data_IF_896010839251
#
_entry.id   IF_896010839251
#
_cell.length_a   1.000
_cell.length_b   1.000
_cell.length_c   1.000
_cell.angle_alpha   90.00
_cell.angle_beta   90.00
_cell.angle_gamma   90.00
#
_symmetry.space_group_name_H-M   'P 1'
#
loop_
_entity.id
_entity.type
_entity.pdbx_description
1 polymer ?
#
# COMPACT_ATOMS: atom_id res chain seq x y z
N UNK A 1 72.56 -39.30 34.69
CA UNK A 1 71.49 -38.68 34.38
C UNK A 1 70.40 -38.30 33.21
N UNK A 2 69.50 -38.54 33.88
CA UNK A 2 68.24 -38.13 32.51
C UNK A 2 67.74 -36.97 32.66
N UNK A 3 67.46 -36.25 31.84
CA UNK A 3 66.74 -35.14 31.93
C UNK A 3 65.26 -35.08 31.04
N UNK A 4 64.06 -35.64 31.97
CA UNK A 4 62.93 -35.62 31.87
C UNK A 4 62.13 -33.83 30.98
N UNK A 5 62.21 -34.15 29.68
CA UNK A 5 60.92 -32.92 29.06
C UNK A 5 59.33 -33.06 29.23
N UNK A 6 58.93 -32.15 30.40
CA UNK A 6 57.25 -31.62 30.78
C UNK A 6 57.13 -31.55 28.91
N UNK A 7 55.92 -31.81 28.62
CA UNK A 7 55.45 -31.86 27.90
C UNK A 7 53.67 -30.71 28.12
N UNK A 8 53.87 -29.52 28.10
CA UNK A 8 52.68 -28.58 28.29
C UNK A 8 51.52 -28.67 27.55
N UNK A 9 50.50 -29.22 27.52
CA UNK A 9 49.14 -29.16 26.56
C UNK A 9 48.57 -27.96 26.73
N UNK A 10 48.61 -27.21 25.65
CA UNK A 10 47.51 -26.00 25.57
C UNK A 10 46.54 -26.67 25.18
N UNK A 11 45.44 -26.53 25.76
CA UNK A 11 43.74 -26.70 25.58
C UNK A 11 43.58 -25.54 25.15
N UNK A 12 43.13 -25.76 23.39
CA UNK A 12 42.41 -24.79 22.58
C UNK A 12 40.78 -24.88 23.37
N UNK A 13 40.67 -23.78 23.83
CA UNK A 13 39.28 -23.85 24.50
C UNK A 13 38.87 -22.88 23.34
N UNK A 14 38.16 -24.29 22.04
CA UNK A 14 37.38 -23.72 20.76
C UNK A 14 35.99 -22.82 21.28
N UNK A 15 36.07 -21.73 21.31
CA UNK A 15 34.26 -20.70 21.68
C UNK A 15 33.65 -21.50 20.80
N UNK A 16 32.23 -22.13 20.51
CA UNK A 16 31.30 -21.95 19.75
C UNK A 16 30.50 -20.75 19.73
N UNK A 17 30.89 -20.51 18.11
CA UNK A 17 29.90 -19.66 17.68
C UNK A 17 28.76 -19.15 18.44
N UNK A 18 28.46 -17.51 18.61
CA UNK A 18 27.40 -17.56 19.20
C UNK A 18 26.04 -17.87 18.08
N UNK A 19 25.31 -18.84 18.25
CA UNK A 19 24.00 -19.03 17.41
C UNK A 19 23.07 -17.66 17.92
N UNK A 20 23.49 -16.27 17.12
CA UNK A 20 22.18 -15.66 16.85
C UNK A 20 21.08 -16.37 16.97
N UNK A 21 19.91 -16.24 18.38
CA UNK A 21 18.66 -16.51 17.84
C UNK A 21 18.02 -15.75 16.91
N UNK A 22 17.49 -16.87 15.94
CA UNK A 22 16.77 -15.76 14.76
C UNK A 22 15.66 -15.38 15.81
N UNK A 23 15.18 -14.22 15.44
CA UNK A 23 14.48 -13.40 16.33
C UNK A 23 12.81 -13.92 15.95
N UNK A 24 12.38 -14.16 16.50
CA UNK A 24 10.61 -15.28 16.54
C UNK A 24 9.85 -14.38 15.60
N UNK A 25 8.86 -15.21 15.34
CA UNK A 25 7.84 -14.45 14.09
C UNK A 25 7.03 -13.02 14.75
N UNK A 26 6.55 -12.14 14.11
CA UNK A 26 6.55 -10.93 14.47
C UNK A 26 4.84 -10.77 14.32
N UNK A 27 4.05 -10.28 15.10
CA UNK A 27 2.55 -10.31 15.20
C UNK A 27 2.64 -8.57 14.17
N UNK A 28 0.69 -7.91 14.19
CA UNK A 28 0.49 -7.08 13.61
C UNK A 28 0.69 -5.83 14.37
N UNK A 29 0.98 -5.84 15.68
CA UNK A 29 1.49 -4.66 16.59
C UNK A 29 2.49 -4.37 16.56
N UNK A 30 3.79 -4.95 16.20
CA UNK A 30 4.91 -5.51 16.07
C UNK A 30 5.23 -4.61 15.02
N UNK A 31 4.38 -4.40 13.90
CA UNK A 31 4.69 -3.84 12.99
C UNK A 31 4.74 -2.55 12.47
N UNK A 32 5.52 -1.63 12.04
CA UNK A 32 5.49 -0.27 11.63
C UNK A 32 4.61 -0.42 10.35
N UNK A 33 3.64 -0.26 9.92
CA UNK A 33 2.57 -0.56 9.07
C UNK A 33 1.98 0.95 8.36
N UNK A 34 2.36 1.20 7.75
CA UNK A 34 1.60 2.36 6.44
C UNK A 34 1.01 1.79 5.55
N UNK A 35 -0.22 2.36 5.23
CA UNK A 35 -0.58 1.61 3.70
C UNK A 35 -0.57 0.60 3.08
N UNK A 36 -0.53 -0.83 3.97
CA UNK A 36 -0.59 -2.16 3.61
C UNK A 36 -1.31 -3.03 2.50
N UNK A 37 -0.50 -3.81 1.72
CA UNK A 37 -0.70 -4.58 0.83
C UNK A 37 -0.68 -5.67 0.78
N UNK A 38 -2.01 -6.37 0.90
CA UNK A 38 -1.66 -8.20 1.12
C UNK A 38 -2.17 -8.56 -0.60
N UNK A 39 -1.17 -9.61 -0.79
CA UNK A 39 -1.54 -10.56 -1.39
C UNK A 39 -1.30 -12.35 -0.92
N UNK A 40 -2.22 -12.59 -1.68
CA UNK A 40 -2.91 -13.90 -1.51
C UNK A 40 -2.06 -14.64 -2.12
N UNK A 41 -1.19 -16.04 -1.88
CA UNK A 41 -0.44 -16.83 -2.96
C UNK A 41 -0.86 -18.06 -2.43
N UNK A 42 -2.01 -18.61 -3.35
CA UNK A 42 -2.64 -19.62 -2.68
C UNK A 42 -1.78 -20.85 -3.17
N UNK A 43 -0.74 -21.04 -4.42
CA UNK A 43 0.14 -21.53 -4.84
C UNK A 43 1.09 -22.13 -3.94
N UNK A 44 1.77 -21.12 -2.85
CA UNK A 44 2.40 -21.52 -1.76
C UNK A 44 1.70 -20.98 -0.14
N UNK A 45 0.58 -21.22 -0.54
CA UNK A 45 -0.86 -21.03 0.80
C UNK A 45 0.18 -20.25 1.58
N UNK A 46 0.13 -18.89 1.09
CA UNK A 46 1.11 -17.89 1.82
C UNK A 46 0.43 -16.56 1.68
N UNK A 47 0.64 -15.82 2.48
CA UNK A 47 0.04 -14.12 2.22
C UNK A 47 1.18 -13.54 2.47
N UNK A 48 1.38 -12.63 1.43
CA UNK A 48 2.45 -11.47 1.40
C UNK A 48 1.56 -10.56 1.58
N UNK A 49 2.69 -9.52 2.62
CA UNK A 49 2.17 -8.16 3.41
C UNK A 49 3.32 -7.45 2.79
N UNK A 50 3.19 -6.12 1.62
CA UNK A 50 3.97 -4.89 1.54
C UNK A 50 3.89 -3.75 2.31
N UNK A 51 4.91 -3.00 2.44
CA UNK A 51 4.96 -2.07 3.00
C UNK A 51 6.09 -1.03 2.49
N UNK A 52 6.11 0.46 2.64
CA UNK A 52 7.27 1.08 2.78
C UNK A 52 8.34 0.38 3.83
N UNK A 53 9.65 0.70 3.35
CA UNK A 53 10.76 -0.02 4.44
C UNK A 53 11.39 1.00 5.40
N UNK A 54 11.25 0.39 6.59
CA UNK A 54 11.71 0.78 7.59
C UNK A 54 12.74 0.47 8.14
N UNK A 55 13.90 0.83 8.13
CA UNK A 55 15.24 0.18 8.65
C UNK A 55 15.01 0.14 9.83
N UNK A 56 14.97 0.77 11.06
CA UNK A 56 14.55 0.00 12.49
C UNK A 56 13.90 -1.41 12.24
N UNK A 57 13.27 -1.63 11.71
CA UNK A 57 12.47 -3.07 11.29
C UNK A 57 13.14 -3.81 10.23
N UNK A 58 13.52 -3.44 9.44
CA UNK A 58 14.22 -4.62 8.28
C UNK A 58 15.75 -4.42 8.35
N UNK A 59 16.82 -3.69 9.49
CA UNK A 59 18.04 -3.89 9.39
C UNK A 59 18.64 -3.27 8.26
N UNK A 60 17.94 -2.73 7.24
CA UNK A 60 18.18 -2.20 5.69
C UNK A 60 18.24 -0.52 5.81
N UNK A 61 19.18 -0.06 5.30
CA UNK A 61 19.23 1.56 5.26
C UNK A 61 19.46 1.90 4.02
N UNK A 62 17.74 2.12 3.84
CA UNK A 62 17.22 2.39 2.40
C UNK A 62 16.14 2.56 2.03
N UNK A 63 15.74 3.46 1.39
CA UNK A 63 14.49 4.06 0.69
C UNK A 63 14.23 2.46 -0.32
N UNK A 64 12.69 2.08 -0.27
CA UNK A 64 12.60 0.85 -0.48
C UNK A 64 11.25 0.55 -0.01
N UNK A 65 10.86 -0.90 -0.60
CA UNK A 65 9.66 -2.01 0.25
C UNK A 65 9.83 -3.18 0.65
N UNK A 66 9.86 -3.12 1.48
CA UNK A 66 9.80 -4.49 2.26
C UNK A 66 8.67 -5.46 2.64
N UNK A 67 8.36 -7.11 2.62
CA UNK A 67 7.30 -7.94 2.51
C UNK A 67 7.41 -8.67 3.58
N UNK A 68 6.75 -8.71 4.34
CA UNK A 68 6.49 -10.08 5.67
C UNK A 68 5.64 -11.02 4.89
N UNK A 69 6.03 -12.27 5.24
CA UNK A 69 5.24 -13.55 4.87
C UNK A 69 4.06 -14.12 6.42
N UNK A 70 3.07 -14.90 5.94
CA UNK A 70 2.36 -15.15 6.72
C UNK A 70 1.57 -16.70 5.91
N UNK A 71 1.61 -17.71 6.83
CA UNK A 71 0.61 -18.43 7.04
C UNK A 71 -0.80 -18.70 7.26
N UNK A 72 -1.01 -17.51 8.24
CA UNK A 72 -2.21 -17.34 9.31
C UNK A 72 -2.17 -16.29 9.52
N UNK A 73 -1.96 -15.19 8.69
CA UNK A 73 -2.41 -13.91 9.22
C UNK A 73 -2.17 -13.19 10.76
N UNK A 74 -1.26 -14.00 11.39
CA UNK A 74 -1.11 -14.00 13.01
C UNK A 74 0.39 -13.65 12.94
N UNK A 75 1.13 -14.88 12.44
CA UNK A 75 1.97 -14.87 12.96
C UNK A 75 3.27 -14.40 11.43
N UNK A 76 3.58 -13.68 11.48
CA UNK A 76 4.85 -12.95 10.23
C UNK A 76 6.04 -13.41 10.32
N UNK A 77 6.72 -13.64 9.48
CA UNK A 77 7.83 -13.31 8.96
C UNK A 77 8.90 -12.37 9.72
N UNK A 78 10.41 -12.19 9.58
CA UNK A 78 10.65 -10.98 9.64
C UNK A 78 10.76 -10.52 8.34
N UNK A 79 10.75 -8.97 8.12
CA UNK A 79 10.89 -8.49 6.93
C UNK A 79 11.88 -8.81 6.13
N UNK A 80 11.49 -8.90 4.56
CA UNK A 80 12.58 -8.58 3.51
C UNK A 80 12.82 -7.66 2.57
N UNK A 81 13.77 -6.74 2.19
CA UNK A 81 13.71 -5.65 1.42
C UNK A 81 13.76 -6.53 -0.18
N UNK A 82 12.22 -5.93 -0.81
CA UNK A 82 11.93 -6.72 -1.87
C UNK A 82 12.08 -5.25 -2.84
N UNK A 83 12.48 -3.94 -2.85
CA UNK A 83 12.73 -3.10 -3.75
C UNK A 83 13.26 -2.48 -3.02
N UNK A 84 14.83 -1.82 -3.57
CA UNK A 84 14.94 -0.58 -3.18
C UNK A 84 15.46 0.33 -4.47
N UNK A 85 15.13 1.61 -4.05
CA UNK A 85 14.95 2.62 -4.87
C UNK A 85 16.80 2.76 -5.41
N UNK A 86 17.14 2.80 -7.01
CA UNK A 86 18.37 2.66 -7.17
C UNK A 86 18.69 4.29 -7.16
N UNK A 87 20.06 4.68 -6.78
CA UNK A 87 20.80 5.76 -6.60
C UNK A 87 21.19 6.56 -8.12
N UNK A 88 20.57 7.82 -8.28
CA UNK A 88 20.73 8.43 -9.50
C UNK A 88 19.94 8.58 -10.63
N UNK A 89 18.76 7.90 -10.02
CA UNK A 89 17.29 8.17 -10.83
C UNK A 89 16.73 9.57 -10.40
N UNK A 90 15.70 10.02 -11.10
CA UNK A 90 15.30 11.40 -10.44
C UNK A 90 14.77 11.46 -9.31
N UNK A 91 14.13 10.14 -8.86
CA UNK A 91 13.40 10.63 -7.14
C UNK A 91 14.62 10.19 -6.39
N UNK A 92 14.73 10.56 -5.35
CA UNK A 92 15.51 10.36 -3.68
C UNK A 92 14.57 9.77 -2.49
N UNK A 93 13.56 9.94 -2.52
CA UNK A 93 12.49 9.88 -1.19
C UNK A 93 10.86 9.02 -1.75
N UNK A 94 10.33 8.50 -0.92
CA UNK A 94 9.33 7.64 -1.00
C UNK A 94 8.79 6.33 -0.95
N UNK A 95 9.36 6.05 -1.75
CA UNK A 95 8.44 4.45 -1.58
C UNK A 95 7.24 4.17 -0.93
N UNK A 96 6.04 5.10 -1.07
CA UNK A 96 4.73 4.75 -0.22
C UNK A 96 3.80 4.11 -1.09
N UNK A 97 2.69 3.61 0.04
CA UNK A 97 1.60 3.16 -0.48
C UNK A 97 2.19 2.00 -1.85
N UNK A 98 3.04 0.73 -1.66
CA UNK A 98 3.41 -0.12 -1.99
C UNK A 98 2.51 -1.22 -2.75
N UNK A 99 2.36 -1.33 -3.92
CA UNK A 99 1.33 -2.70 -4.48
C UNK A 99 1.73 -3.24 -5.47
N UNK A 100 1.61 -4.86 -5.37
CA UNK A 100 1.99 -5.82 -6.42
C UNK A 100 0.61 -6.40 -6.68
N UNK A 101 0.64 -6.09 -8.26
CA UNK A 101 -0.42 -6.78 -8.84
C UNK A 101 0.63 -8.17 -9.69
N UNK A 102 -0.24 -9.13 -10.11
CA UNK A 102 -0.06 -9.92 -11.56
C UNK A 102 -0.85 -9.70 -12.12
N UNK A 103 0.28 -9.32 -13.48
CA UNK A 103 0.54 -8.98 -14.91
C UNK A 103 0.63 -10.11 -16.12
N UNK A 104 0.52 -10.52 -16.69
CA UNK A 104 1.21 -12.03 -17.79
C UNK A 104 1.98 -12.51 -17.31
N UNK A 105 1.83 -13.12 -16.19
CA UNK A 105 2.41 -13.57 -15.52
C UNK A 105 3.58 -13.55 -14.62
N UNK A 106 3.98 -12.23 -14.91
CA UNK A 106 4.51 -11.47 -13.64
C UNK A 106 4.29 -10.59 -13.08
N UNK A 107 4.95 -9.96 -11.65
CA UNK A 107 4.60 -8.90 -10.64
C UNK A 107 4.86 -7.66 -10.86
N UNK A 108 4.18 -7.00 -10.81
CA UNK A 108 4.85 -5.30 -11.23
C UNK A 108 4.38 -4.42 -9.77
N UNK A 109 5.18 -4.02 -9.32
CA UNK A 109 5.37 -3.23 -8.14
C UNK A 109 4.77 -1.93 -8.60
N UNK A 110 3.62 -1.04 -7.91
CA UNK A 110 3.48 0.13 -8.16
C UNK A 110 3.72 0.61 -6.91
N UNK A 111 4.49 2.20 -6.97
CA UNK A 111 4.77 2.08 -5.83
C UNK A 111 5.22 4.04 -5.89
N UNK A 112 4.62 4.57 -4.96
CA UNK A 112 4.78 6.38 -5.21
C UNK A 112 6.31 7.05 -4.56
N UNK A 113 7.03 7.49 -5.64
CA UNK A 113 8.07 8.25 -5.50
C UNK A 113 8.40 9.52 -5.61
N UNK A 114 9.29 10.34 -4.59
CA UNK A 114 9.22 11.62 -5.28
C UNK A 114 10.29 12.36 -4.70
N UNK A 115 10.62 13.31 -5.41
CA UNK A 115 12.17 14.29 -4.86
C UNK A 115 11.67 16.37 -4.83
N UNK A 116 11.77 15.94 -3.81
CA UNK A 116 11.25 17.72 -3.18
C UNK A 116 12.26 18.75 -4.11
N UNK A 117 13.53 18.61 -4.56
CA UNK A 117 14.65 19.05 -5.06
C UNK A 117 13.87 19.70 -6.63
N UNK A 118 12.83 18.78 -7.34
CA UNK A 118 12.35 18.84 -8.51
C UNK A 118 11.00 19.80 -7.98
N UNK A 119 10.80 21.05 -8.56
CA UNK A 119 9.92 21.79 -7.96
C UNK A 119 9.13 21.98 -9.72
N UNK A 120 7.77 21.23 -9.63
CA UNK A 120 6.76 22.21 -11.12
C UNK A 120 7.07 23.02 -11.52
N UNK A 121 6.69 23.07 -12.79
CA UNK A 121 6.38 24.66 -13.40
C UNK A 121 5.87 25.60 -12.84
N UNK A 122 4.37 25.25 -12.40
CA UNK A 122 3.39 25.55 -12.00
C UNK A 122 3.04 25.65 -10.51
N UNK A 123 3.18 26.56 -9.33
CA UNK A 123 3.15 26.65 -8.15
C UNK A 123 1.56 26.06 -7.94
N UNK A 124 1.26 25.67 -6.81
CA UNK A 124 0.23 25.21 -6.41
C UNK A 124 -1.00 25.88 -5.98
N UNK A 125 -2.26 25.87 -6.14
CA UNK A 125 -3.46 26.51 -5.45
C UNK A 125 -3.11 26.63 -3.82
N UNK A 126 -2.25 25.94 -2.74
CA UNK A 126 -2.22 25.76 -1.52
C UNK A 126 -1.02 26.87 -1.16
N UNK A 127 -1.31 27.98 -0.37
CA UNK A 127 -0.36 29.05 0.01
C UNK A 127 0.73 28.42 0.49
N UNK A 128 1.93 28.79 0.47
CA UNK A 128 3.08 28.34 1.29
C UNK A 128 3.52 26.87 1.45
N UNK A 129 2.81 26.03 0.36
CA UNK A 129 3.13 24.67 -0.54
C UNK A 129 3.50 24.77 -1.46
N UNK A 130 4.95 23.60 -1.90
CA UNK A 130 5.60 24.29 -3.05
C UNK A 130 4.84 22.21 -3.41
N UNK A 131 4.60 22.61 -4.75
CA UNK A 131 4.44 21.36 -5.75
C UNK A 131 6.10 20.88 -6.45
N UNK A 132 5.86 19.83 -6.57
CA UNK A 132 7.42 18.85 -6.45
C UNK A 132 7.01 17.64 -7.40
N UNK A 133 8.21 17.17 -8.36
CA UNK A 133 7.89 15.62 -8.95
C UNK A 133 8.02 15.02 -7.66
N UNK A 134 6.58 14.23 -7.73
CA UNK A 134 6.13 12.78 -7.43
C UNK A 134 5.13 12.36 -8.38
N UNK A 135 5.60 11.03 -8.13
CA UNK A 135 4.85 10.14 -9.19
C UNK A 135 4.80 8.58 -8.54
N UNK A 136 3.92 8.07 -9.35
CA UNK A 136 3.64 6.59 -9.16
C UNK A 136 4.96 6.05 -10.52
N UNK A 137 5.65 5.10 -9.97
CA UNK A 137 6.80 4.38 -10.99
C UNK A 137 6.36 2.65 -10.79
N UNK A 138 7.03 2.30 -11.94
CA UNK A 138 6.47 0.21 -11.86
C UNK A 138 7.86 0.22 -11.53
N UNK A 139 7.89 -0.88 -10.90
CA UNK A 139 9.17 -2.27 -10.63
C UNK A 139 8.31 -3.53 -10.97
N UNK A 140 9.02 -4.39 -11.65
CA UNK A 140 8.72 -6.15 -11.79
C UNK A 140 9.49 -6.74 -11.50
N UNK A 141 9.21 -8.09 -11.08
CA UNK A 141 9.83 -8.90 -10.55
C UNK A 141 9.16 -10.55 -11.53
N UNK A 142 10.07 -11.46 -11.39
CA UNK A 142 9.64 -12.98 -11.81
C UNK A 142 8.77 -13.76 -11.03
N UNK A 143 9.44 -13.35 -9.33
CA UNK A 143 8.44 -14.10 -8.08
C UNK A 143 7.73 -12.66 -7.37
N UNK A 144 6.82 -13.30 -6.62
CA UNK A 144 6.10 -12.55 -5.57
C UNK A 144 6.82 -11.77 -4.56
N UNK A 145 7.95 -12.46 -4.11
CA UNK A 145 9.27 -12.09 -3.55
C UNK A 145 10.06 -11.02 -3.79
N UNK A 146 10.00 -10.77 -5.10
CA UNK A 146 11.29 -9.74 -5.76
C UNK A 146 12.48 -10.63 -5.95
N UNK A 147 13.86 -9.99 -6.55
CA UNK A 147 13.75 -8.68 -6.36
C UNK A 147 13.01 -7.62 -7.49
N UNK A 148 12.61 -6.48 -6.84
CA UNK A 148 11.84 -5.88 -7.87
C UNK A 148 12.93 -5.06 -8.63
N UNK A 149 12.73 -4.51 -10.13
CA UNK A 149 13.58 -3.59 -10.80
C UNK A 149 12.61 -2.61 -11.72
N UNK A 150 13.65 -1.30 -11.28
CA UNK A 150 12.53 -0.93 -12.14
C UNK A 150 12.71 -0.56 -13.55
N UNK A 151 10.76 -0.27 -14.21
CA UNK A 151 10.87 -0.60 -15.22
C UNK A 151 11.18 1.12 -15.88
N UNK A 152 11.85 1.16 -17.02
CA UNK A 152 12.07 2.18 -17.71
C UNK A 152 12.78 3.32 -16.78
N UNK A 153 13.79 2.52 -16.55
CA UNK A 153 14.60 4.02 -15.12
C UNK A 153 13.84 4.38 -14.11
N UNK A 154 12.63 3.95 -14.11
CA UNK A 154 11.22 4.79 -12.98
C UNK A 154 10.91 5.74 -13.37
N UNK A 155 10.87 6.18 -14.55
CA UNK A 155 10.19 7.41 -14.89
C UNK A 155 8.54 6.82 -15.05
N UNK A 156 8.07 8.07 -14.73
CA UNK A 156 6.43 8.13 -13.96
C UNK A 156 5.79 7.54 -15.05
N UNK A 157 4.65 6.80 -14.21
CA UNK A 157 3.78 6.09 -15.47
C UNK A 157 3.05 7.17 -16.10
N UNK A 158 2.32 8.53 -15.45
CA UNK A 158 1.64 9.54 -16.28
C UNK A 158 2.42 11.03 -16.54
N UNK A 159 2.38 12.08 -16.64
CA UNK A 159 3.27 12.50 -16.78
C UNK A 159 4.00 13.15 -15.57
N UNK A 160 5.31 13.98 -15.66
CA UNK A 160 5.81 14.21 -14.45
C UNK A 160 6.16 15.56 -13.99
N UNK A 161 4.69 16.45 -14.75
CA UNK A 161 4.07 17.55 -14.50
C UNK A 161 2.72 17.54 -13.32
N UNK A 162 2.52 16.08 -13.06
CA UNK A 162 1.29 15.98 -12.23
C UNK A 162 1.83 15.02 -11.43
N UNK A 163 1.71 15.78 -9.92
CA UNK A 163 1.68 15.11 -8.79
C UNK A 163 0.27 14.01 -8.57
N UNK A 164 1.41 13.08 -8.65
CA UNK A 164 0.21 11.49 -8.21
C UNK A 164 0.95 10.56 -7.41
N UNK A 165 0.10 9.94 -6.38
CA UNK A 165 0.65 9.29 -5.59
C UNK A 165 -0.82 7.85 -5.65
N UNK A 166 -0.70 7.03 -4.73
CA UNK A 166 -1.14 5.52 -4.97
C UNK A 166 -1.56 5.13 -5.86
N UNK A 167 -0.93 4.76 -7.04
CA UNK A 167 -1.31 4.41 -8.35
C UNK A 167 -1.66 2.77 -8.24
N UNK A 168 -2.97 2.27 -8.72
CA UNK A 168 -3.14 0.99 -8.63
C UNK A 168 -3.36 0.56 -9.84
N UNK A 169 -3.07 -0.71 -10.12
CA UNK A 169 -3.64 -1.85 -11.57
C UNK A 169 -5.61 -1.96 -11.51
N UNK A 170 -6.35 -1.30 -12.23
CA UNK A 170 -7.27 -2.23 -12.98
C UNK A 170 -7.59 -2.50 -14.33
N UNK A 171 -7.84 -3.76 -14.05
CA UNK A 171 -8.02 -4.56 -15.33
C UNK A 171 -9.43 -4.63 -15.74
N UNK A 172 -10.14 -3.36 -16.72
CA UNK A 172 -11.49 -3.59 -17.27
C UNK A 172 -12.25 -5.03 -17.39
N UNK A 173 -13.52 -4.99 -17.42
CA UNK A 173 -14.28 -6.26 -18.25
C UNK A 173 -13.75 -6.96 -19.41
N UNK A 174 -12.99 -5.91 -20.50
CA UNK A 174 -12.78 -6.23 -21.65
C UNK A 174 -11.22 -6.37 -21.45
N UNK A 175 -10.67 -6.52 -20.51
CA UNK A 175 -8.97 -7.16 -20.49
C UNK A 175 -8.34 -6.34 -20.18
N UNK A 176 -8.49 -4.59 -20.92
CA UNK A 176 -7.60 -3.30 -20.83
C UNK A 176 -7.02 -2.94 -19.25
N UNK A 177 -5.77 -2.79 -19.20
CA UNK A 177 -5.40 -2.42 -17.84
C UNK A 177 -5.08 -0.78 -18.16
N UNK A 178 -5.51 -0.35 -16.90
CA UNK A 178 -5.47 1.10 -16.51
C UNK A 178 -4.81 1.41 -15.70
N UNK A 179 -4.04 2.58 -14.63
CA UNK A 179 -3.81 2.81 -14.07
C UNK A 179 -4.72 4.14 -13.22
N UNK A 180 -5.52 3.71 -12.46
CA UNK A 180 -6.15 4.60 -10.91
C UNK A 180 -5.30 5.14 -10.09
N UNK A 181 -5.25 6.34 -9.68
CA UNK A 181 -4.37 6.90 -8.87
C UNK A 181 -5.12 8.18 -8.42
N UNK A 182 -4.68 8.98 -7.26
CA UNK A 182 -4.85 9.91 -6.74
C UNK A 182 -3.90 11.21 -7.62
N UNK A 183 -4.67 12.41 -8.05
CA UNK A 183 -3.85 13.92 -7.99
C UNK A 183 -4.09 14.46 -7.13
N UNK A 184 -3.00 14.48 -6.82
CA UNK A 184 -2.72 14.86 -5.02
C UNK A 184 -3.58 16.54 -5.06
N UNK A 185 -3.67 16.93 -4.02
CA UNK A 185 -4.25 17.92 -3.18
C UNK A 185 -3.33 19.27 -3.21
N UNK A 186 -2.41 19.25 -3.00
CA UNK A 186 -0.75 20.23 -3.16
C UNK A 186 -1.29 20.82 -4.22
N UNK A 187 -0.99 20.13 -5.38
CA UNK A 187 -1.82 20.95 -6.76
C UNK A 187 -3.05 21.13 -7.34
N UNK A 188 -3.89 20.40 -6.78
CA UNK A 188 -5.42 20.67 -6.93
C UNK A 188 -6.25 21.81 -6.05
N UNK A 189 -5.84 21.71 -4.70
CA UNK A 189 -6.61 21.90 -3.20
C UNK A 189 -7.40 20.62 -2.67
N UNK A 190 -8.09 20.35 -3.59
CA UNK A 190 -9.34 19.46 -3.53
C UNK A 190 -8.52 18.39 -4.48
N UNK A 191 -7.73 17.29 -3.53
CA UNK A 191 -7.30 15.57 -4.67
C UNK A 191 -8.55 15.18 -5.03
N UNK A 192 -8.68 14.43 -6.43
CA UNK A 192 -9.06 13.56 -7.32
C UNK A 192 -8.64 12.47 -7.63
N UNK A 193 -9.36 11.65 -7.90
CA UNK A 193 -9.19 10.13 -8.41
C UNK A 193 -8.83 10.12 -10.02
N UNK A 194 -8.07 9.81 -10.52
CA UNK A 194 -8.52 9.87 -12.12
C UNK A 194 -7.70 8.39 -12.65
N UNK A 195 -8.17 8.12 -13.77
CA UNK A 195 -7.72 6.64 -14.50
C UNK A 195 -6.78 7.44 -15.81
N UNK A 196 -5.96 6.38 -16.12
CA UNK A 196 -5.44 6.79 -17.30
C UNK A 196 -5.19 4.92 -18.09
N UNK A 197 -5.29 4.85 -19.34
CA UNK A 197 -5.48 3.97 -19.91
C UNK A 197 -4.03 2.94 -20.24
N UNK A 198 -3.87 2.08 -19.96
CA UNK A 198 -2.35 1.66 -20.41
C UNK A 198 -2.09 0.56 -21.76
N UNK A 199 -1.05 0.05 -21.84
CA UNK A 199 -0.76 -0.90 -22.72
C UNK A 199 -0.52 -2.09 -22.19
N UNK A 200 -0.28 -3.03 -22.86
CA UNK A 200 0.44 -4.62 -22.33
C UNK A 200 1.38 -4.77 -21.74
N UNK A 201 2.40 -3.75 -21.67
CA UNK A 201 3.72 -3.25 -20.90
C UNK A 201 3.35 -2.11 -19.76
N UNK A 202 2.18 -1.45 -19.51
CA UNK A 202 1.35 -0.71 -18.61
C UNK A 202 2.62 0.65 -18.86
N UNK A 203 2.77 1.18 -20.05
CA UNK A 203 2.57 1.93 -20.58
C UNK A 203 1.54 3.34 -20.66
N UNK A 204 1.34 3.90 -20.16
CA UNK A 204 -0.02 5.01 -20.65
C UNK A 204 -0.04 5.84 -21.58
N UNK A 205 -0.92 5.19 -22.36
CA UNK A 205 -1.22 5.51 -23.81
C UNK A 205 -2.18 6.21 -24.21
N UNK A 206 -2.66 7.34 -23.39
CA UNK A 206 -3.60 8.38 -23.04
C UNK A 206 -3.48 9.28 -22.06
N UNK A 207 -4.34 11.10 -22.42
CA UNK A 207 -4.24 11.30 -20.72
C UNK A 207 -5.19 10.85 -20.25
N UNK A 208 -5.01 10.85 -18.86
CA UNK A 208 -5.48 10.60 -17.70
C UNK A 208 -6.74 11.92 -17.57
N UNK A 209 -7.55 10.87 -17.14
CA UNK A 209 -9.53 11.83 -17.09
C UNK A 209 -9.88 11.26 -15.72
N UNK A 210 -10.31 12.36 -15.21
CA UNK A 210 -10.86 12.52 -13.62
C UNK A 210 -12.19 11.29 -13.63
N UNK A 211 -11.82 10.80 -12.34
CA UNK A 211 -12.92 10.11 -11.88
C UNK A 211 -13.79 10.88 -10.86
N UNK A 212 -13.63 11.36 -10.05
CA UNK A 212 -14.09 12.00 -8.92
C UNK A 212 -13.28 12.96 -7.95
N UNK A 213 -13.63 13.85 -7.13
CA UNK A 213 -12.85 14.74 -6.09
C UNK A 213 -13.17 14.37 -5.12
N UNK A 214 -12.49 14.83 -4.02
CA UNK A 214 -12.64 14.46 -2.42
C UNK A 214 -13.68 14.53 -1.99
N UNK A 215 -14.49 16.11 -2.44
CA UNK A 215 -15.17 16.88 -1.93
C UNK A 215 -16.90 16.06 -2.42
N UNK A 216 -16.75 15.07 -3.14
CA UNK A 216 -18.16 14.19 -3.92
C UNK A 216 -18.31 13.51 -2.26
N UNK A 217 -17.61 13.36 -1.31
CA UNK A 217 -18.15 12.39 -0.13
C UNK A 217 -18.57 13.50 0.76
N UNK A 218 -19.51 13.19 1.26
CA UNK A 218 -20.10 14.24 1.71
C UNK A 218 -19.59 14.36 3.79
N UNK A 219 -18.68 13.43 3.80
CA UNK A 219 -17.67 13.18 5.22
C UNK A 219 -16.46 13.79 5.11
N UNK A 220 -16.10 14.47 3.74
CA UNK A 220 -14.51 14.73 3.86
C UNK A 220 -14.63 15.68 4.38
N UNK A 221 -13.73 16.56 4.68
CA UNK A 221 -13.35 17.60 5.47
C UNK A 221 -12.32 18.47 5.00
N UNK A 222 -12.05 20.12 4.89
CA UNK A 222 -10.71 20.45 4.79
C UNK A 222 -9.67 20.29 5.76
N UNK A 223 -8.19 19.72 5.50
CA UNK A 223 -7.65 19.86 6.50
C UNK A 223 -7.16 21.01 7.44
N UNK A 224 -6.99 21.55 8.32
CA UNK A 224 -6.67 22.35 9.74
C UNK A 224 -5.70 23.04 9.28
N UNK A 225 -5.64 24.67 8.81
CA UNK A 225 -4.43 25.03 8.31
C UNK A 225 -4.01 24.56 6.91
N UNK A 226 -4.28 24.02 6.31
CA UNK A 226 -4.05 23.82 5.01
C UNK A 226 -5.56 24.16 3.75
N UNK A 227 -6.48 23.98 4.46
CA UNK A 227 -7.35 23.79 3.38
C UNK A 227 -7.57 23.06 2.54
N UNK A 228 -7.21 21.69 2.38
CA UNK A 228 -6.73 21.00 1.50
C UNK A 228 -7.86 19.85 1.38
N UNK A 229 -8.40 18.92 0.87
CA UNK A 229 -8.98 17.98 0.58
C UNK A 229 -8.13 16.45 0.32
N UNK A 230 -7.96 15.71 1.29
CA UNK A 230 -7.19 14.20 0.60
C UNK A 230 -8.08 13.55 -0.19
N UNK A 231 -7.23 12.62 -1.17
CA UNK A 231 -7.72 11.55 -1.80
C UNK A 231 -6.61 10.33 -1.47
N UNK A 232 -6.98 9.39 -0.97
CA UNK A 232 -5.74 8.53 -1.06
C UNK A 232 -6.34 7.10 -0.91
N UNK A 233 -5.54 6.15 -1.43
CA UNK A 233 -5.35 4.66 -1.30
C UNK A 233 -6.56 4.25 -2.65
N UNK A 234 -6.73 4.61 -3.63
CA UNK A 234 -7.74 4.19 -4.61
C UNK A 234 -7.57 2.34 -5.11
N UNK A 235 -8.50 1.80 -4.62
CA UNK A 235 -8.57 0.00 -4.82
C UNK A 235 -9.97 -0.04 -5.60
N UNK A 236 -9.65 -1.22 -6.64
CA UNK A 236 -10.91 -1.15 -7.36
C UNK A 236 -11.59 -2.47 -7.19
N UNK A 237 -12.92 -3.19 -6.98
CA UNK A 237 -12.84 -4.51 -6.46
C UNK A 237 -14.92 -4.70 -7.75
N UNK A 238 -14.68 -5.68 -8.09
CA UNK A 238 -15.73 -6.13 -8.68
C UNK A 238 -16.45 -6.95 -7.86
N UNK A 239 -17.83 -6.87 -7.78
CA UNK A 239 -18.66 -8.15 -6.98
C UNK A 239 -19.24 -9.00 -7.71
N UNK A 240 -19.87 -10.18 -7.30
CA UNK A 240 -19.76 -10.93 -8.34
C UNK A 240 -20.95 -11.00 -9.64
N UNK A 241 -21.94 -9.84 -8.70
CA UNK A 241 -23.17 -9.40 -9.83
C UNK A 241 -22.83 -8.57 -11.30
N UNK A 242 -21.12 -8.03 -11.10
CA UNK A 242 -20.36 -7.35 -11.99
C UNK A 242 -20.39 -5.78 -11.61
N UNK A 243 -20.93 -5.71 -10.03
CA UNK A 243 -20.87 -4.13 -9.57
C UNK A 243 -19.40 -3.20 -9.33
N UNK A 244 -19.34 -2.22 -9.81
CA UNK A 244 -17.83 -2.14 -10.00
C UNK A 244 -17.38 -0.70 -8.33
N UNK A 245 -16.71 -1.63 -7.80
CA UNK A 245 -16.50 -0.34 -6.26
C UNK A 245 -15.15 0.43 -6.14
N UNK A 246 -14.83 1.19 -5.66
CA UNK A 246 -13.30 1.54 -5.41
C UNK A 246 -13.47 2.23 -3.38
N UNK A 247 -12.87 1.44 -3.40
CA UNK A 247 -12.23 2.00 -1.52
C UNK A 247 -11.38 2.78 -1.82
N UNK A 248 -11.25 3.42 -0.66
CA UNK A 248 -10.98 5.03 -0.86
C UNK A 248 -10.78 5.26 0.46
N UNK A 249 -10.18 6.44 0.73
CA UNK A 249 -9.67 7.01 1.94
C UNK A 249 -9.78 8.86 2.01
N UNK A 250 -9.66 9.36 3.24
CA UNK A 250 -9.57 11.26 3.29
C UNK A 250 -9.52 11.59 4.84
N UNK A 251 -9.54 12.94 5.14
CA UNK A 251 -9.64 13.15 6.65
C UNK A 251 -11.29 13.64 6.48
N UNK A 252 -12.02 13.28 7.71
CA UNK A 252 -13.22 14.36 8.23
C UNK A 252 -12.77 14.69 9.39
N UNK A 253 -14.22 14.86 9.96
CA UNK A 253 -14.70 15.47 11.73
C UNK A 253 -13.69 14.27 12.84
N UNK A 254 -14.11 13.26 12.60
CA UNK A 254 -13.48 12.09 13.44
C UNK A 254 -12.09 11.37 13.22
N UNK A 255 -11.24 12.52 12.27
CA UNK A 255 -10.06 12.08 11.52
C UNK A 255 -10.21 11.37 10.39
N UNK A 256 -8.85 10.99 9.94
CA UNK A 256 -8.76 10.00 8.61
C UNK A 256 -9.39 8.59 8.92
N UNK A 257 -9.99 8.15 7.39
CA UNK A 257 -11.86 7.56 7.59
C UNK A 257 -11.55 6.64 5.77
N UNK A 258 -11.82 4.86 6.20
CA UNK A 258 -11.92 4.57 4.92
C UNK A 258 -13.41 3.93 4.45
N UNK A 259 -13.81 4.48 3.34
CA UNK A 259 -14.69 4.91 2.73
C UNK A 259 -15.07 3.72 1.32
N UNK A 260 -15.97 4.16 0.67
CA UNK A 260 -15.83 3.36 -0.59
C UNK A 260 -17.11 3.85 -1.59
N UNK A 261 -16.71 4.22 -2.48
CA UNK A 261 -18.07 4.40 -3.88
C UNK A 261 -18.20 3.64 -4.67
N UNK A 262 -19.19 3.48 -5.31
CA UNK A 262 -19.71 2.82 -6.47
C UNK A 262 -20.08 3.30 -7.63
N UNK A 263 -19.77 3.02 -8.97
CA UNK A 263 -20.22 3.01 -9.57
C UNK A 263 -21.28 2.88 -10.55
N UNK A 264 -21.86 3.68 -10.66
CA UNK A 264 -23.61 3.68 -10.96
C UNK A 264 -23.94 2.79 -12.40
N UNK A 265 -22.85 3.31 -13.26
CA UNK A 265 -23.06 2.55 -14.42
C UNK A 265 -22.31 1.25 -14.72
N UNK A 266 -21.45 0.65 -13.69
CA UNK A 266 -20.64 -0.28 -13.76
C UNK A 266 -19.46 -0.02 -14.08
N UNK A 267 -19.20 1.18 -14.88
CA UNK A 267 -18.02 1.50 -15.78
C UNK A 267 -16.91 2.44 -15.19
N UNK A 268 -15.64 2.37 -15.61
CA UNK A 268 -14.74 3.07 -14.80
C UNK A 268 -14.80 4.22 -14.31
N UNK A 269 -15.63 4.87 -15.20
CA UNK A 269 -15.91 6.68 -15.38
C UNK A 269 -17.19 7.17 -15.23
N UNK A 270 -17.63 6.00 -14.27
CA UNK A 270 -19.04 6.00 -13.33
C UNK A 270 -20.41 6.23 -14.21
N UNK A 271 -20.82 7.89 -13.67
CA UNK A 271 -21.14 8.46 -12.16
C UNK A 271 -20.36 7.59 -10.85
N UNK A 272 -20.34 8.27 -9.78
CA UNK A 272 -19.28 7.90 -8.84
C UNK A 272 -20.74 7.97 -7.86
N UNK A 273 -21.08 7.41 -7.06
CA UNK A 273 -21.84 7.07 -5.75
C UNK A 273 -21.23 7.10 -4.93
N UNK A 274 -21.15 8.14 -3.96
CA UNK A 274 -20.17 7.51 -2.51
C UNK A 274 -21.29 7.06 -1.47
N UNK A 275 -20.39 6.28 -0.85
CA UNK A 275 -21.39 5.41 0.59
C UNK A 275 -20.99 5.87 1.41
N UNK A 276 -21.73 5.00 2.84
CA UNK A 276 -21.56 5.43 4.07
C UNK A 276 -19.29 5.36 4.15
N UNK A 277 -19.22 5.78 5.13
CA UNK A 277 -17.89 5.68 5.61
C UNK A 277 -17.81 4.33 6.60
N UNK A 278 -16.98 3.06 6.13
CA UNK A 278 -16.70 2.19 7.13
C UNK A 278 -15.86 2.27 8.16
N UNK A 279 -14.76 3.08 8.63
CA UNK A 279 -13.90 3.35 9.39
C UNK A 279 -13.49 4.89 9.78
N UNK A 280 -13.48 5.26 11.12
CA UNK A 280 -13.13 6.57 10.69
C UNK A 280 -11.68 6.21 12.58
N UNK A 281 -11.65 7.18 13.40
CA UNK A 281 -10.93 7.78 14.07
C UNK A 281 -9.19 6.88 13.76
N UNK A 282 -8.49 7.74 12.45
CA UNK A 282 -7.46 7.15 11.93
C UNK A 282 -7.12 6.27 11.20
N UNK A 283 -8.16 5.53 10.98
CA UNK A 283 -8.49 4.03 10.36
C UNK A 283 -8.49 4.53 8.48
N UNK A 284 -7.64 3.95 7.93
CA UNK A 284 -7.75 4.25 6.32
C UNK A 284 -6.32 3.23 5.26
N UNK A 285 -6.53 3.67 4.26
CA UNK A 285 -5.50 3.37 3.68
C UNK A 285 -5.58 1.94 3.33
N UNK A 286 -6.58 1.28 3.09
CA UNK A 286 -6.97 -0.13 3.23
C UNK A 286 -7.28 -0.66 2.23
N UNK A 287 -7.25 -2.21 1.69
CA UNK A 287 -7.71 -2.40 0.79
C UNK A 287 -7.52 -4.19 0.94
N UNK A 288 -9.01 -4.41 0.46
CA UNK A 288 -9.98 -6.12 0.09
C UNK A 288 -8.45 -7.17 -0.05
N UNK A 289 -8.62 -8.26 0.28
CA UNK A 289 -7.90 -9.41 0.02
C UNK A 289 -8.62 -10.48 0.23
N UNK A 290 -8.47 -11.76 -0.93
CA UNK A 290 -9.13 -12.46 -0.76
C UNK A 290 -7.99 -13.66 0.30
N UNK A 291 -8.79 -14.06 1.23
CA UNK A 291 -7.87 -15.00 2.08
C UNK A 291 -7.76 -16.87 1.63
N UNK A 292 -7.06 -17.28 2.15
CA UNK A 292 -6.67 -18.58 1.53
C UNK A 292 -7.69 -19.41 1.53
N UNK A 293 -8.49 -19.70 2.15
CA UNK A 293 -10.06 -19.99 2.16
C UNK A 293 -11.07 -19.08 1.27
N UNK A 294 -10.93 -18.51 0.33
CA UNK A 294 -11.87 -18.04 -0.63
C UNK A 294 -12.41 -16.56 0.33
N UNK A 295 -12.41 -16.42 1.29
CA UNK A 295 -13.28 -15.34 1.76
C UNK A 295 -12.34 -13.56 2.11
N UNK A 296 -13.52 -13.06 2.23
CA UNK A 296 -13.27 -11.53 1.96
C UNK A 296 -12.39 -10.75 3.16
N UNK A 297 -11.02 -10.30 3.06
CA UNK A 297 -10.79 -9.28 4.45
C UNK A 297 -10.17 -8.17 3.89
N UNK A 298 -10.63 -7.03 4.59
CA UNK A 298 -10.37 -5.42 4.40
C UNK A 298 -8.42 -5.60 5.36
N UNK A 299 -7.18 -5.30 5.68
CA UNK A 299 -6.35 -4.89 6.17
C UNK A 299 -6.44 -2.95 5.86
N UNK A 300 -6.21 -2.40 6.94
CA UNK A 300 -5.91 -1.40 7.26
C UNK A 300 -5.30 -0.59 7.70
N UNK A 301 -4.19 0.46 8.06
CA UNK A 301 -3.35 1.03 8.75
C UNK A 301 -4.73 1.69 10.29
N UNK A 302 -4.16 1.40 11.42
CA UNK A 302 -4.55 2.49 12.51
C UNK A 302 -3.92 2.29 13.52
N UNK A 303 -3.58 3.79 14.42
CA UNK A 303 -4.21 5.11 13.77
C UNK A 303 -3.17 5.02 13.07
N UNK A 304 -3.28 6.54 12.34
CA UNK A 304 -3.02 7.27 10.90
C UNK A 304 -1.22 7.31 11.72
N UNK A 305 -1.23 7.86 12.72
CA UNK A 305 0.56 7.90 13.03
C UNK A 305 1.19 6.63 14.24
N UNK A 306 2.04 6.25 14.28
CA UNK A 306 2.55 5.25 15.00
C UNK A 306 2.04 3.80 14.38
N UNK A 307 1.27 3.64 12.98
CA UNK A 307 0.45 2.79 12.21
C UNK A 307 0.70 1.65 12.70
N UNK A 308 -0.24 0.49 12.70
CA UNK A 308 -0.22 -0.60 13.01
C UNK A 308 -1.60 -1.42 11.59
N UNK A 309 -0.89 -2.63 11.34
CA UNK A 309 -2.42 -3.60 10.77
C UNK A 309 -3.39 -3.39 11.47
N UNK A 310 -4.46 -3.57 10.65
CA UNK A 310 -6.15 -4.04 11.48
C UNK A 310 -6.89 -4.64 10.55
N UNK A 311 -7.13 -5.71 10.60
CA UNK A 311 -8.35 -6.73 9.97
C UNK A 311 -9.37 -6.92 10.37
N UNK A 312 -10.29 -6.85 9.12
CA UNK A 312 -11.84 -6.81 8.93
C UNK A 312 -12.17 -7.78 8.56
N UNK A 313 -13.05 -8.50 9.08
CA UNK A 313 -14.18 -9.42 8.05
C UNK A 313 -14.79 -8.30 6.95
N UNK A 314 -14.96 -9.21 5.97
CA UNK A 314 -16.14 -8.26 4.63
C UNK A 314 -16.81 -9.92 4.50
N UNK A 315 -18.24 -9.49 3.93
CA UNK A 315 -19.01 -9.95 3.12
C UNK A 315 -19.33 -9.52 1.84
N UNK A 316 -19.08 -9.98 0.64
CA UNK A 316 -19.79 -10.02 -0.92
C UNK A 316 -21.58 -9.85 -0.47
N UNK A 317 -22.02 -8.63 -0.99
CA UNK A 317 -23.62 -9.01 -0.87
C UNK A 317 -23.69 -8.68 -2.39
N UNK A 318 -24.95 -8.52 -2.62
CA UNK A 318 -25.59 -8.72 -4.33
C UNK A 318 -25.08 -7.53 -4.76
N UNK A 319 -24.70 -6.52 -4.35
CA UNK A 319 -24.70 -5.06 -4.87
C UNK A 319 -23.47 -4.33 -3.91
N UNK A 320 -22.95 -4.73 -3.81
CA UNK A 320 -21.59 -4.46 -3.03
C UNK A 320 -20.75 -5.05 -1.62
N UNK A 321 -20.54 -4.53 -0.93
CA UNK A 321 -19.28 -5.30 0.28
C UNK A 321 -20.26 -4.59 1.69
N UNK A 322 -19.88 -5.44 2.71
CA UNK A 322 -20.45 -5.27 4.16
C UNK A 322 -19.15 -5.25 5.11
N UNK A 323 -18.75 -4.44 5.40
CA UNK A 323 -17.97 -4.75 6.71
C UNK A 323 -18.61 -5.31 7.86
N UNK A 324 -17.51 -6.45 8.31
CA UNK A 324 -17.62 -7.27 9.85
C UNK A 324 -17.23 -6.89 10.64
N UNK A 325 -17.10 -7.41 11.63
CA UNK A 325 -16.41 -7.51 12.80
C UNK A 325 -14.77 -7.51 12.53
N UNK A 326 -13.85 -6.81 13.35
CA UNK A 326 -12.50 -6.83 13.77
C UNK A 326 -12.15 -8.14 14.13
N UNK A 327 -10.79 -8.41 13.39
CA UNK A 327 -10.26 -9.59 13.71
C UNK A 327 -9.00 -9.66 14.51
N UNK A 328 -9.78 -9.39 15.95
CA UNK A 328 -8.80 -9.38 17.25
C UNK A 328 -8.11 -10.42 17.48
N UNK A 329 -8.64 -11.54 16.88
CA UNK A 329 -7.78 -12.88 17.07
C UNK A 329 -6.13 -13.11 16.15
N UNK A 330 -6.49 -11.94 15.20
CA UNK A 330 -5.01 -11.94 14.63
C UNK A 330 -4.65 -10.72 14.69
N UNK A 331 -5.06 -9.40 14.50
CA UNK A 331 -4.59 -8.17 14.80
C UNK A 331 -4.20 -7.87 16.26
N UNK A 332 -4.93 -8.65 17.02
CA UNK A 332 -4.00 -8.47 18.42
C UNK A 332 -4.28 -7.15 19.17
N UNK A 333 -5.45 -6.49 18.49
CA UNK A 333 -5.49 -5.10 18.57
C UNK A 333 -6.69 -4.60 20.67
N UNK A 334 -5.80 -4.04 21.09
CA UNK A 334 -6.51 -4.20 22.65
C UNK A 334 -7.58 -3.45 22.45
N UNK A 335 -8.15 -2.17 21.47
CA UNK A 335 -9.02 -1.32 21.50
C UNK A 335 -9.67 -1.44 19.97
N UNK A 336 -10.47 -2.58 19.50
CA UNK A 336 -11.00 -2.85 18.36
C UNK A 336 -11.83 -1.99 18.33
N UNK A 337 -12.00 -1.05 17.20
CA UNK A 337 -13.39 -0.11 16.42
C UNK A 337 -14.09 -1.29 15.94
N UNK A 338 -15.37 -0.96 16.34
CA UNK A 338 -16.62 -1.75 15.53
C UNK A 338 -17.18 -0.86 14.35
N UNK A 339 -16.92 -1.58 13.39
CA UNK A 339 -17.99 -0.64 11.84
C UNK A 339 -19.33 -0.11 12.89
N UNK A 340 -19.32 1.52 11.93
CA UNK A 340 -20.38 2.31 11.83
C UNK A 340 -21.85 1.20 11.99
N UNK A 341 -22.48 1.39 12.73
CA UNK A 341 -23.57 0.76 12.49
C UNK A 341 -24.86 1.30 11.40
N UNK A 342 -24.40 2.62 10.60
CA UNK A 342 -25.15 3.21 9.59
C UNK A 342 -24.22 3.10 8.57
N UNK A 343 -23.26 2.27 8.22
CA UNK A 343 -22.36 1.76 6.86
C UNK A 343 -22.91 0.88 5.88
#
# INVERSE_FOLDING_TARGET
MKRRELLASAALAGGLPAWTLAAGPMTLPEMDLHDPFIVTDKASMTYWLFTKNTPSVSGKQAIGVMAYRSSDLKHWTRPELVFQLPAGIWANDGCWAPEVHRWRGRWYLFVTVHNEGLPLAEPGPVFGQRTYRRSTVLAVADQLGGPFTLVRDGEPVVSKDLMTLDGTLYVDPAGKPWMVFAHEWLQLRVGAFAAVPLDEELHAIGPPRELFRGDASPVARPQQGLGIIVTDGPQLYRTADGSLHMLWSSWGEDGYFQTLARSESGNLFGPWKQLPVWLSKGSGHGMLFRTLDDGWMLVVHRPFKNARGKLYEVRERTDGFELGRQRVDLDLDPRPLQPRSDA
#
